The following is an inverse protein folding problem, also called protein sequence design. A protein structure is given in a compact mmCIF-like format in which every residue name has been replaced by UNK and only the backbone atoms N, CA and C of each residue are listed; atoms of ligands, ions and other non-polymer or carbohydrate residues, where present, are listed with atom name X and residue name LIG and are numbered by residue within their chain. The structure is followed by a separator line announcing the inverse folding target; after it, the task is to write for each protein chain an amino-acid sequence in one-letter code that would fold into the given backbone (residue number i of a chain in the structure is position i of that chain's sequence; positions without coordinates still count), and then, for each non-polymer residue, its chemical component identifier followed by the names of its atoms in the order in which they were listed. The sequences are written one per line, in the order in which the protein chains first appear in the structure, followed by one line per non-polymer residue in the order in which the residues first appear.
data_IF_384235899537
#
_entry.id   IF_384235899537
#
_cell.length_a   1.000
_cell.length_b   1.000
_cell.length_c   1.000
_cell.angle_alpha   90.00
_cell.angle_beta   90.00
_cell.angle_gamma   90.00
#
_symmetry.space_group_name_H-M   'P 1'
#
loop_
_entity.id
_entity.type
_entity.pdbx_description
1 polymer ?
#
# COMPACT_ATOMS: atom_id res chain seq x y z
N UNK A 1 -16.18 4.12 10.30
CA UNK A 1 -17.53 4.74 9.18
C UNK A 1 -17.58 5.88 9.93
N UNK A 2 -17.59 6.62 11.55
CA UNK A 2 -17.96 7.58 12.06
C UNK A 2 -17.31 9.46 10.74
N UNK A 3 -16.25 8.91 11.07
CA UNK A 3 -15.79 9.98 9.79
C UNK A 3 -16.36 10.44 8.76
N UNK A 4 -16.57 9.60 8.24
CA UNK A 4 -17.65 9.83 7.22
C UNK A 4 -18.67 10.08 7.13
N UNK A 5 -19.53 9.64 8.01
CA UNK A 5 -20.95 10.49 8.45
C UNK A 5 -20.32 11.61 8.49
N UNK A 6 -19.53 12.55 9.68
CA UNK A 6 -19.93 13.46 9.42
C UNK A 6 -19.00 14.37 8.76
N UNK A 7 -18.34 13.66 7.12
CA UNK A 7 -18.41 15.03 6.05
C UNK A 7 -19.42 14.92 5.46
N UNK A 8 -20.61 14.25 5.51
CA UNK A 8 -21.86 14.44 4.48
C UNK A 8 -23.03 14.86 5.88
N UNK A 9 -22.84 15.71 6.98
CA UNK A 9 -24.05 15.73 7.93
C UNK A 9 -24.34 16.91 7.36
N UNK A 10 -23.97 17.97 6.74
CA UNK A 10 -24.22 18.84 5.96
C UNK A 10 -24.08 18.57 4.86
N UNK A 11 -25.37 18.66 3.86
CA UNK A 11 -25.48 18.10 2.79
C UNK A 11 -25.57 19.48 1.27
N UNK A 12 -25.05 20.68 2.16
CA UNK A 12 -25.00 21.75 1.06
C UNK A 12 -23.41 22.11 1.35
N UNK A 13 -22.51 21.30 2.58
CA UNK A 13 -21.50 21.67 2.82
C UNK A 13 -20.87 20.61 2.68
N UNK A 14 -20.61 19.42 1.98
CA UNK A 14 -20.00 18.10 2.05
C UNK A 14 -18.25 18.44 2.17
N UNK A 15 -17.75 17.69 3.09
CA UNK A 15 -16.03 18.24 3.25
C UNK A 15 -15.85 17.01 2.64
N UNK A 16 -15.13 17.35 1.14
CA UNK A 16 -14.47 16.35 0.82
C UNK A 16 -13.14 16.10 0.76
N UNK A 17 -12.31 15.14 0.71
CA UNK A 17 -11.01 14.80 0.62
C UNK A 17 -10.38 15.22 -0.52
N UNK A 18 -9.06 15.79 -0.36
CA UNK A 18 -8.15 15.97 -1.65
C UNK A 18 -8.44 14.75 -2.20
N UNK A 19 -7.71 15.06 -3.88
CA UNK A 19 -7.38 13.73 -4.78
C UNK A 19 -6.16 13.64 -4.58
N UNK A 20 -5.69 12.57 -4.74
CA UNK A 20 -3.91 12.10 -4.63
C UNK A 20 -4.35 11.70 -6.01
N UNK A 21 -2.97 11.32 -6.56
CA UNK A 21 -2.37 10.63 -7.68
C UNK A 21 -2.74 9.32 -6.90
N UNK A 22 -3.09 8.43 -8.06
CA UNK A 22 -2.83 6.95 -7.56
C UNK A 22 -1.53 6.52 -7.62
N UNK A 23 -1.28 5.04 -6.76
CA UNK A 23 0.15 4.73 -6.56
C UNK A 23 0.01 3.49 -7.18
N UNK A 24 0.52 3.20 -8.23
CA UNK A 24 0.74 1.79 -8.98
C UNK A 24 0.56 0.36 -8.14
N UNK A 25 1.43 0.79 -7.39
CA UNK A 25 2.31 -0.18 -6.06
C UNK A 25 0.89 -0.61 -5.37
N UNK A 26 -0.44 0.03 -5.37
CA UNK A 26 -1.15 0.32 -4.27
C UNK A 26 -2.36 -0.16 -4.96
N UNK A 27 -2.06 -1.24 -6.65
CA UNK A 27 -3.51 -1.05 -7.26
C UNK A 27 -3.84 0.01 -7.80
N UNK A 28 -3.24 0.87 -8.17
CA UNK A 28 -3.82 2.30 -8.48
C UNK A 28 -4.63 2.47 -7.64
N UNK A 29 -5.05 2.11 -6.36
CA UNK A 29 -6.30 2.98 -5.57
C UNK A 29 -6.55 4.07 -5.34
N UNK A 30 -7.82 4.34 -5.33
CA UNK A 30 -8.84 5.40 -5.24
C UNK A 30 -8.82 5.72 -3.97
N UNK A 31 -8.98 6.89 -3.02
CA UNK A 31 -9.47 6.60 -1.91
C UNK A 31 -10.90 6.78 -1.65
N UNK A 32 -11.72 6.06 -1.40
CA UNK A 32 -13.00 5.36 -0.91
C UNK A 32 -13.72 7.07 -0.94
N UNK A 33 -14.72 7.95 -1.61
CA UNK A 33 -15.05 9.09 -1.26
C UNK A 33 -16.53 9.29 -0.12
N UNK A 34 -16.98 8.14 -0.39
CA UNK A 34 -18.24 7.78 0.01
C UNK A 34 -18.51 6.90 0.98
N UNK A 35 -19.58 6.57 1.86
CA UNK A 35 -19.92 5.91 2.55
C UNK A 35 -20.23 4.20 2.15
N UNK A 36 -20.89 4.67 0.72
CA UNK A 36 -21.06 3.57 -0.29
C UNK A 36 -20.18 3.06 -0.91
N UNK A 37 -18.94 3.80 -1.12
CA UNK A 37 -17.57 3.47 -1.59
C UNK A 37 -17.24 2.55 -0.33
N UNK A 38 -17.04 3.02 0.40
CA UNK A 38 -16.65 1.95 1.78
C UNK A 38 -17.48 0.63 2.21
N UNK A 39 -18.75 1.01 1.93
CA UNK A 39 -19.31 0.11 2.74
C UNK A 39 -19.32 -1.85 1.48
N UNK A 40 -18.89 -0.85 -0.11
CA UNK A 40 -18.82 -1.57 -1.24
C UNK A 40 -17.30 -2.73 -0.87
N UNK A 41 -16.53 -1.63 -0.66
CA UNK A 41 -15.40 -2.38 0.00
C UNK A 41 -15.22 -3.22 1.14
N UNK A 42 -16.18 -3.09 2.43
CA UNK A 42 -16.11 -3.81 3.19
C UNK A 42 -15.77 -4.84 3.35
N UNK A 43 -15.80 -6.10 3.04
CA UNK A 43 -15.63 -7.49 2.56
C UNK A 43 -14.37 -7.87 1.87
N UNK A 44 -14.00 -6.84 1.04
CA UNK A 44 -12.78 -7.20 0.43
C UNK A 44 -11.63 -6.84 1.34
N UNK A 45 -10.86 -7.85 1.64
CA UNK A 45 -9.26 -7.59 2.55
C UNK A 45 -8.46 -7.12 1.79
N UNK A 46 -8.22 -7.31 0.10
CA UNK A 46 -7.23 -6.69 -0.47
C UNK A 46 -7.77 -5.44 -0.59
N UNK A 47 -8.88 -4.89 -0.53
CA UNK A 47 -9.62 -3.23 -1.05
C UNK A 47 -9.21 -2.68 0.22
N UNK A 48 -9.53 -3.28 1.22
CA UNK A 48 -9.60 -2.32 2.97
C UNK A 48 -7.77 -2.45 3.43
N UNK A 49 -6.98 -2.99 2.71
CA UNK A 49 -5.83 -2.69 2.65
C UNK A 49 -5.28 -2.03 1.54
N UNK A 50 -5.45 -1.80 0.75
CA UNK A 50 -5.12 -0.84 -0.14
C UNK A 50 -5.43 0.62 0.20
N UNK A 51 -7.06 1.19 0.49
CA UNK A 51 -7.57 2.11 1.22
C UNK A 51 -6.41 2.40 2.08
N UNK A 52 -6.56 1.33 3.39
CA UNK A 52 -5.34 1.51 4.30
C UNK A 52 -3.83 2.33 3.53
N UNK A 53 -3.57 1.99 2.96
CA UNK A 53 -2.41 2.29 2.59
C UNK A 53 -2.29 3.67 1.89
N UNK A 54 -3.30 4.05 0.95
CA UNK A 54 -3.51 5.12 0.39
C UNK A 54 -4.07 6.40 1.38
N UNK A 55 -4.48 6.46 2.18
CA UNK A 55 -5.39 7.42 3.42
C UNK A 55 -3.87 7.00 4.03
N UNK A 56 -3.38 6.14 4.82
CA UNK A 56 -1.80 7.10 5.40
C UNK A 56 -0.97 7.29 4.73
N UNK A 57 -0.72 7.23 3.04
CA UNK A 57 0.34 7.66 3.12
C UNK A 57 -0.05 9.44 2.46
N UNK A 58 -1.36 9.50 1.95
CA UNK A 58 -1.56 11.02 1.49
C UNK A 58 -1.78 11.59 2.97
N UNK A 59 -2.29 11.31 3.96
CA UNK A 59 -2.46 12.27 5.33
C UNK A 59 -1.26 12.24 6.25
N UNK A 60 0.45 11.22 6.25
CA UNK A 60 1.62 11.11 6.28
C UNK A 60 2.39 11.87 6.29
N UNK A 61 2.29 11.83 3.96
CA UNK A 61 3.37 12.03 3.95
C UNK A 61 4.39 11.08 3.48
N UNK A 62 4.90 11.20 2.44
CA UNK A 62 5.85 10.34 1.50
C UNK A 62 7.30 10.79 2.73
N UNK A 63 7.38 11.80 3.04
CA UNK A 63 8.47 12.24 4.16
C UNK A 63 8.46 11.75 5.70
N UNK A 64 7.48 10.69 5.75
CA UNK A 64 7.00 10.26 7.23
C UNK A 64 8.36 8.80 7.20
N UNK A 65 8.82 8.73 8.25
CA UNK A 65 10.22 7.78 8.13
C UNK A 65 9.48 6.05 8.55
N UNK A 66 8.25 6.51 9.18
CA UNK A 66 7.56 5.04 9.73
C UNK A 66 6.35 4.70 8.65
N UNK A 67 6.33 5.64 7.66
CA UNK A 67 5.24 4.95 6.50
C UNK A 67 5.54 3.62 6.45
N UNK A 68 7.11 3.14 5.14
CA UNK A 68 7.19 2.22 5.01
C UNK A 68 7.23 0.60 6.06
N UNK A 69 7.33 0.86 7.06
CA UNK A 69 7.04 -0.09 7.87
C UNK A 69 5.75 -1.25 7.90
N UNK A 70 4.24 -0.02 7.06
CA UNK A 70 2.88 -0.50 6.97
C UNK A 70 3.11 -1.18 5.71
N UNK A 71 4.19 -0.92 4.44
CA UNK A 71 3.59 -1.23 3.27
C UNK A 71 4.86 -3.16 3.18
N UNK A 72 5.76 -2.76 4.15
CA UNK A 72 6.64 -3.93 4.53
C UNK A 72 6.11 -5.33 4.93
N UNK A 73 4.99 -4.66 5.98
CA UNK A 73 4.33 -5.79 6.30
C UNK A 73 2.99 -6.15 5.76
N UNK A 74 2.71 -5.47 4.92
CA UNK A 74 1.71 -6.04 3.75
C UNK A 74 2.30 -6.99 2.93
N UNK A 75 3.23 -6.10 2.10
CA UNK A 75 4.02 -7.45 1.38
C UNK A 75 4.19 -8.80 1.94
N UNK A 76 4.69 -8.88 3.33
CA UNK A 76 4.90 -9.60 3.90
C UNK A 76 3.63 -10.94 3.85
N UNK A 77 2.59 -10.65 4.49
CA UNK A 77 1.50 -11.02 4.16
C UNK A 77 1.43 -11.41 2.92
N UNK A 78 1.53 -10.91 2.15
CA UNK A 78 1.23 -11.52 0.09
C UNK A 78 2.06 -12.23 0.12
N UNK A 79 3.81 -12.28 0.37
CA UNK A 79 4.73 -13.66 0.15
C UNK A 79 4.33 -14.66 0.66
N UNK A 80 4.06 -14.28 1.95
CA UNK A 80 3.03 -15.86 2.84
C UNK A 80 2.23 -16.47 1.76
N UNK A 81 1.06 -15.35 1.49
CA UNK A 81 -0.01 -16.24 0.19
C UNK A 81 0.66 -16.73 -0.79
N UNK A 82 2.13 -16.74 -1.32
CA UNK A 82 2.71 -16.68 -2.73
C UNK A 82 2.39 -15.89 -3.28
N UNK A 83 2.03 -14.86 -3.49
CA UNK A 83 1.18 -13.53 -4.14
C UNK A 83 3.41 -12.69 -4.02
N UNK A 84 4.14 -13.23 -4.70
CA UNK A 84 5.15 -12.43 -5.09
C UNK A 84 5.16 -11.50 -5.45
N UNK A 85 4.28 -11.44 -6.53
CA UNK A 85 4.69 -10.28 -7.74
C UNK A 85 3.89 -8.97 -7.38
N UNK A 86 2.65 -9.04 -6.11
CA UNK A 86 2.20 -7.70 -5.45
C UNK A 86 3.20 -7.67 -4.07
N UNK A 87 3.93 -8.74 -3.68
CA UNK A 87 4.92 -8.15 -2.33
C UNK A 87 6.15 -7.34 -3.25
N UNK A 88 6.45 -7.96 -4.02
CA UNK A 88 7.58 -6.80 -4.89
C UNK A 88 7.01 -5.18 -5.21
N UNK A 89 5.91 -5.33 -6.01
CA UNK A 89 5.23 -4.09 -5.65
C UNK A 89 5.41 -2.96 -5.11
N UNK A 90 4.95 -3.88 -3.95
CA UNK A 90 5.01 -2.89 -2.79
C UNK A 90 6.15 -2.58 -2.03
N UNK A 91 7.42 -3.50 -1.76
CA UNK A 91 7.92 -3.75 -1.27
C UNK A 91 9.20 -2.48 -2.01
N UNK A 92 9.12 -2.41 -3.59
CA UNK A 92 9.66 -1.39 -3.97
C UNK A 92 9.25 -0.35 -3.55
N UNK A 93 7.81 0.39 -3.63
CA UNK A 93 7.24 1.50 -2.67
C UNK A 93 7.85 1.62 -1.55
N UNK A 94 8.00 0.83 -0.80
CA UNK A 94 8.64 0.86 0.76
C UNK A 94 10.57 1.42 0.79
N UNK A 95 10.49 0.86 -0.52
CA UNK A 95 12.27 1.09 -0.72
C UNK A 95 12.63 2.66 -1.16
N UNK A 96 11.51 2.95 -2.07
CA UNK A 96 11.52 4.45 -2.61
C UNK A 96 11.61 5.13 -1.51
N UNK A 97 10.28 4.95 -0.50
CA UNK A 97 10.14 6.04 0.61
C UNK A 97 11.19 5.67 1.35
N UNK A 98 11.66 4.80 1.77
CA UNK A 98 13.14 4.82 2.58
C UNK A 98 14.20 5.50 2.18
N UNK A 99 14.77 5.78 0.97
CA UNK A 99 15.15 6.03 0.09
C UNK A 99 15.44 7.80 -0.07
N UNK A 100 13.75 8.35 -0.06
CA UNK A 100 13.59 9.72 -0.41
C UNK A 100 13.83 10.48 1.16
N UNK A 101 13.82 9.60 2.20
CA UNK A 101 13.99 9.61 3.50
C UNK A 101 15.89 9.54 4.12
N UNK A 102 16.17 9.57 3.10
CA UNK A 102 17.86 8.82 3.87
C UNK A 102 17.77 8.18 4.62
N UNK A 103 17.28 7.37 4.91
CA UNK A 103 16.71 6.12 5.76
C UNK A 103 18.01 4.92 5.13
N UNK A 104 18.83 4.07 5.69
CA UNK A 104 19.60 2.82 5.32
C UNK A 104 18.60 1.90 4.85
N UNK A 105 18.58 1.21 4.02
CA UNK A 105 17.92 0.45 3.12
C UNK A 105 18.56 -1.39 3.54
N UNK A 106 19.66 -1.62 3.67
CA UNK A 106 20.58 -2.41 3.90
C UNK A 106 19.28 -3.78 4.20
N UNK A 107 18.48 -3.36 5.22
CA UNK A 107 17.56 -4.72 5.54
C UNK A 107 16.31 -4.76 4.78
N UNK A 108 16.65 -3.88 3.82
CA UNK A 108 14.98 -4.29 2.62
C UNK A 108 15.46 -4.85 1.85
N UNK A 109 16.29 -4.50 1.03
CA UNK A 109 17.47 -5.15 0.33
C UNK A 109 17.53 -7.01 0.45
N UNK A 110 18.08 -6.87 2.32
CA UNK A 110 18.17 -8.13 2.82
C UNK A 110 16.57 -9.10 2.61
N UNK A 111 15.80 -8.53 2.80
CA UNK A 111 14.24 -9.23 2.44
C UNK A 111 13.82 -9.42 1.29
N UNK A 112 14.60 -8.91 0.33
CA UNK A 112 14.75 -9.04 -0.92
C UNK A 112 15.01 -9.77 -1.27
N UNK A 113 16.03 -10.21 -1.27
CA UNK A 113 17.17 -11.58 -1.23
C UNK A 113 16.49 -12.74 -1.14
N UNK A 114 15.60 -12.71 0.28
CA UNK A 114 14.86 -13.88 0.54
C UNK A 114 13.84 -14.00 -0.01
N UNK A 115 13.14 -13.31 -0.35
CA UNK A 115 11.73 -13.16 -1.29
C UNK A 115 12.48 -13.64 -2.43
N UNK A 116 13.16 -13.39 -3.25
CA UNK A 116 13.32 -14.35 -4.47
C UNK A 116 14.09 -15.29 -4.58
N UNK A 117 14.88 -15.80 -2.93
CA UNK A 117 15.04 -17.17 -3.03
C UNK A 117 13.73 -17.96 -2.61
N UNK A 118 12.90 -17.67 -2.11
CA UNK A 118 11.57 -18.61 -1.93
C UNK A 118 10.82 -18.62 -3.01
N UNK A 119 11.04 -17.57 -3.85
CA UNK A 119 10.28 -17.21 -5.63
C UNK A 119 10.94 -18.79 -6.50
N UNK A 120 12.09 -18.62 -6.32
CA UNK A 120 13.02 -19.74 -6.94
C UNK A 120 12.81 -21.25 -6.34
N UNK A 121 13.13 -21.16 -4.80
CA UNK A 121 12.64 -22.70 -4.59
C UNK A 121 11.15 -23.34 -4.47
N UNK A 122 10.16 -22.27 -4.79
CA UNK A 122 8.65 -22.64 -5.60
C UNK A 122 8.77 -22.43 -6.60
N UNK A 123 9.17 -22.67 -7.77
CA UNK A 123 9.25 -22.64 -9.50
C UNK A 123 8.72 -21.41 -9.76
N UNK A 124 8.46 -20.02 -9.13
CA UNK A 124 8.12 -19.18 -9.48
C UNK A 124 8.80 -18.59 -10.41
N UNK A 125 8.47 -18.02 -11.74
CA UNK A 125 9.37 -17.53 -12.80
C UNK A 125 9.75 -16.16 -12.32
N UNK A 126 11.50 -16.06 -11.96
CA UNK A 126 11.76 -14.76 -12.40
C UNK A 126 11.79 -13.68 -13.22
N UNK A 127 11.17 -12.71 -13.03
CA UNK A 127 11.18 -11.90 -14.42
C UNK A 127 12.23 -10.96 -13.88
N UNK A 128 13.48 -10.74 -14.80
CA UNK A 128 14.55 -10.86 -14.75
C UNK A 128 15.16 -9.91 -15.98
N UNK A 129 14.21 -8.29 -15.74
CA UNK A 129 14.25 -7.69 -17.26
C UNK A 129 15.97 -7.74 -17.62
N UNK A 130 16.02 -7.65 -19.03
CA UNK A 130 17.50 -7.55 -19.16
C UNK A 130 17.73 -6.27 -19.79
#
# INVERSE_FOLDING_TARGET
MTAMLLRYEDCENVIRKPFTEPIASYDNWIECQTIQDLQAIRLNHNSIHMEGLTIRERILGSTYPELPQHIIYRGAILADQKRFDRCECLWIRALYLRQSNKIPVHRDLLRFAQLYSQMFTQNHKLKIEN
#
